data_IF_532446799227
#
_entry.id   IF_532446799227
#
_cell.length_a   1.000
_cell.length_b   1.000
_cell.length_c   1.000
_cell.angle_alpha   90.00
_cell.angle_beta   90.00
_cell.angle_gamma   90.00
#
_symmetry.space_group_name_H-M   'P 1'
#
loop_
_entity.id
_entity.type
_entity.pdbx_description
1 polymer ?
#
# COMPACT_ATOMS: atom_id res chain seq x y z
N UNK A 1 -7.65 -24.46 7.22
CA UNK A 1 -7.20 -23.10 7.07
C UNK A 1 -7.81 -22.04 6.81
N UNK A 2 -7.44 -21.12 8.07
CA UNK A 2 -8.53 -19.74 7.99
C UNK A 2 -8.01 -19.15 7.19
N UNK A 3 -8.54 -18.47 6.00
CA UNK A 3 -7.99 -17.75 4.90
C UNK A 3 -7.82 -16.35 5.97
N UNK A 4 -6.33 -15.75 5.77
CA UNK A 4 -5.99 -14.63 6.00
C UNK A 4 -6.68 -13.74 5.52
N UNK A 5 -7.23 -12.56 6.20
CA UNK A 5 -7.78 -11.32 5.99
C UNK A 5 -7.12 -11.01 5.24
N UNK A 6 -6.70 -10.98 3.77
CA UNK A 6 -6.38 -9.81 2.99
C UNK A 6 -6.84 -8.76 2.49
N UNK A 7 -6.09 -7.48 3.02
CA UNK A 7 -6.58 -5.85 2.65
C UNK A 7 -5.49 -5.35 1.69
N UNK A 8 -6.34 -5.06 0.66
CA UNK A 8 -4.96 -4.23 0.03
C UNK A 8 -5.41 -2.76 -0.23
N UNK A 9 -4.92 -1.92 -0.04
CA UNK A 9 -4.95 -0.33 -0.68
C UNK A 9 -4.28 -0.19 -2.03
N UNK A 10 -4.56 0.60 -2.31
CA UNK A 10 -4.03 1.16 -3.89
C UNK A 10 -4.23 2.55 -3.95
N UNK A 11 -2.77 3.19 -4.58
CA UNK A 11 -2.76 5.01 -5.14
C UNK A 11 -2.62 5.29 -6.15
N UNK A 12 -2.78 5.76 -6.39
CA UNK A 12 -2.28 7.07 -7.64
C UNK A 12 -1.40 8.10 -7.36
N UNK A 13 -0.18 8.37 -7.76
CA UNK A 13 0.68 9.49 -7.89
C UNK A 13 0.26 10.83 -7.30
N UNK A 14 -1.04 11.26 -7.18
CA UNK A 14 -1.85 12.42 -6.88
C UNK A 14 -2.21 12.45 -5.70
N UNK A 15 -2.40 10.83 -4.79
CA UNK A 15 -2.42 10.41 -3.64
C UNK A 15 -4.00 10.06 -3.34
N UNK A 16 -4.64 9.53 -4.61
CA UNK A 16 -6.09 9.83 -4.58
C UNK A 16 -5.82 7.97 -4.36
N UNK A 17 -7.00 6.98 -3.59
CA UNK A 17 -7.24 6.28 -3.52
C UNK A 17 -7.78 5.44 -5.12
N UNK A 18 -6.93 4.49 -5.84
CA UNK A 18 -7.30 3.86 -6.69
C UNK A 18 -7.82 2.57 -6.75
N UNK A 19 -8.88 2.17 -7.46
CA UNK A 19 -9.39 1.19 -7.84
C UNK A 19 -8.74 0.28 -9.02
N UNK A 20 -8.44 0.78 -10.26
CA UNK A 20 -7.98 -0.21 -11.26
C UNK A 20 -6.85 -0.05 -11.23
N UNK A 21 -6.19 1.30 -11.94
CA UNK A 21 -5.13 2.00 -12.12
C UNK A 21 -4.35 2.19 -11.02
N UNK A 22 -3.80 1.67 -10.47
CA UNK A 22 -2.23 2.05 -8.93
C UNK A 22 -1.46 2.25 -9.75
N UNK A 23 -0.40 3.48 -9.03
CA UNK A 23 0.71 3.74 -9.42
C UNK A 23 1.45 3.18 -7.88
N UNK A 24 0.76 2.75 -7.02
CA UNK A 24 1.46 2.28 -5.70
C UNK A 24 0.03 1.09 -5.22
N UNK A 25 0.66 0.17 -4.56
CA UNK A 25 -0.03 -1.27 -4.25
C UNK A 25 0.40 -1.71 -2.60
N UNK A 26 -0.23 -1.72 -1.06
CA UNK A 26 0.18 -2.31 -0.27
C UNK A 26 -1.15 -3.17 -0.02
N UNK A 27 -0.41 -4.41 0.45
CA UNK A 27 -1.27 -5.66 0.47
C UNK A 27 -0.95 -6.18 2.05
N UNK A 28 -1.93 -6.03 2.66
CA UNK A 28 -1.64 -6.64 4.10
C UNK A 28 -2.28 -8.17 4.55
N UNK A 29 -1.24 -8.93 4.79
CA UNK A 29 -1.65 -10.46 4.94
C UNK A 29 -1.43 -10.37 5.98
N UNK A 30 -2.86 -10.76 6.80
CA UNK A 30 -2.72 -11.47 8.65
C UNK A 30 -3.82 -10.76 9.34
N UNK A 31 -3.68 -10.63 10.94
CA UNK A 31 -5.37 -10.48 11.36
C UNK A 31 -4.37 -9.07 11.90
N UNK A 32 -4.84 -7.98 11.19
CA UNK A 32 -4.93 -6.58 10.91
C UNK A 32 -6.61 -5.86 11.05
N UNK A 33 -5.94 -4.84 12.14
CA UNK A 33 -7.52 -4.21 11.60
C UNK A 33 -7.54 -3.18 10.73
N UNK A 34 -8.61 -2.84 9.76
CA UNK A 34 -8.64 -2.49 8.21
C UNK A 34 -8.75 -0.78 8.56
N UNK A 35 -8.83 -0.16 9.81
CA UNK A 35 -8.96 1.22 10.07
C UNK A 35 -7.18 1.12 10.35
N UNK A 36 -6.37 0.81 10.87
CA UNK A 36 -4.63 0.49 11.23
C UNK A 36 -4.58 0.46 9.82
N UNK A 37 -4.74 -0.91 9.14
CA UNK A 37 -3.89 -1.09 7.74
C UNK A 37 -4.54 0.11 6.91
N UNK A 38 -5.15 0.64 7.07
CA UNK A 38 -5.22 1.99 6.00
C UNK A 38 -4.59 3.33 6.17
N UNK A 39 -4.65 3.53 7.85
CA UNK A 39 -3.11 4.46 8.45
C UNK A 39 -2.38 4.00 7.93
N UNK A 40 -1.95 3.27 8.06
CA UNK A 40 -0.37 2.49 7.64
C UNK A 40 -0.04 2.60 6.01
N UNK A 41 -1.41 2.08 4.98
CA UNK A 41 -1.09 1.95 4.32
C UNK A 41 -0.93 3.42 3.59
N UNK A 42 -1.83 4.43 3.79
CA UNK A 42 -1.25 6.20 3.58
C UNK A 42 -0.08 6.31 4.35
N UNK A 43 0.54 6.38 4.93
CA UNK A 43 1.96 6.63 5.52
C UNK A 43 2.85 5.99 4.50
N UNK A 44 3.07 4.89 4.23
CA UNK A 44 3.51 4.39 3.56
C UNK A 44 3.50 4.49 1.96
N UNK A 45 2.28 5.00 1.59
CA UNK A 45 2.11 5.94 0.40
C UNK A 45 2.69 7.12 0.32
N UNK A 46 2.47 8.00 1.25
CA UNK A 46 3.55 9.49 1.74
C UNK A 46 5.19 9.33 1.39
N UNK A 47 5.57 8.15 2.10
CA UNK A 47 6.77 7.49 2.13
C UNK A 47 7.24 7.15 0.62
N UNK A 48 6.98 6.27 -0.20
CA UNK A 48 6.95 6.31 -1.33
C UNK A 48 7.10 7.29 -2.01
N UNK A 49 5.60 8.57 -2.06
CA UNK A 49 5.89 9.51 -2.52
C UNK A 49 6.74 10.65 -2.76
N UNK A 50 7.70 10.78 -1.51
CA UNK A 50 9.04 11.41 -1.07
C UNK A 50 9.94 11.13 -1.63
N UNK A 51 10.06 9.78 -2.22
CA UNK A 51 11.26 8.89 -2.67
C UNK A 51 11.48 10.16 -3.80
N UNK A 52 12.52 10.62 -4.35
CA UNK A 52 13.61 11.75 -5.07
C UNK A 52 13.36 10.96 -6.40
N UNK A 53 13.82 9.15 -6.03
CA UNK A 53 14.52 8.44 -7.15
C UNK A 53 13.54 7.98 -8.02
N UNK A 54 13.28 8.17 -9.40
CA UNK A 54 12.12 7.33 -9.76
C UNK A 54 12.33 5.92 -10.11
N UNK A 55 13.54 5.69 -9.83
CA UNK A 55 13.92 4.17 -10.15
C UNK A 55 13.19 3.32 -8.56
N UNK A 56 13.61 3.89 -7.62
CA UNK A 56 13.56 3.59 -6.24
C UNK A 56 12.39 3.67 -5.94
N UNK A 57 11.14 4.57 -6.40
CA UNK A 57 9.51 4.65 -6.52
C UNK A 57 8.94 3.48 -7.66
N UNK A 58 9.73 3.28 -8.52
CA UNK A 58 8.99 2.31 -9.26
C UNK A 58 9.70 0.58 -8.18
N UNK A 59 10.72 0.76 -7.89
CA UNK A 59 10.73 -1.02 -6.64
C UNK A 59 10.14 -0.77 -5.90
N UNK A 60 9.46 0.04 -5.01
CA UNK A 60 8.61 0.36 -3.93
C UNK A 60 7.41 0.01 -4.06
N UNK A 61 7.06 0.26 -5.69
CA UNK A 61 5.62 0.73 -5.81
C UNK A 61 4.66 -0.88 -5.34
N UNK A 62 5.04 -2.00 -5.13
CA UNK A 62 4.10 -3.03 -4.53
C UNK A 62 5.23 -3.58 -3.42
N UNK A 63 3.70 -3.65 -1.91
CA UNK A 63 4.24 -3.54 -0.90
C UNK A 63 3.47 -4.76 -0.66
N UNK A 64 4.14 -5.96 0.33
CA UNK A 64 3.37 -6.63 1.10
C UNK A 64 3.60 -6.67 2.75
N UNK A 65 2.94 -6.38 3.18
CA UNK A 65 2.77 -6.39 4.61
C UNK A 65 2.18 -7.16 5.23
N UNK A 66 2.95 -8.29 6.16
CA UNK A 66 2.73 -9.33 7.05
C UNK A 66 2.50 -8.91 8.70
N UNK A 67 1.46 -9.51 8.98
CA UNK A 67 0.83 -8.72 10.50
C UNK A 67 0.16 -9.93 11.40
#
# INVERSE_FOLDING_TARGET
>A
MSLAARLSFAFTADGRAAQDRADMSVTYVGRINRKQAEADARRRFEEWRSLANPLARRWASNQIVVS
#
